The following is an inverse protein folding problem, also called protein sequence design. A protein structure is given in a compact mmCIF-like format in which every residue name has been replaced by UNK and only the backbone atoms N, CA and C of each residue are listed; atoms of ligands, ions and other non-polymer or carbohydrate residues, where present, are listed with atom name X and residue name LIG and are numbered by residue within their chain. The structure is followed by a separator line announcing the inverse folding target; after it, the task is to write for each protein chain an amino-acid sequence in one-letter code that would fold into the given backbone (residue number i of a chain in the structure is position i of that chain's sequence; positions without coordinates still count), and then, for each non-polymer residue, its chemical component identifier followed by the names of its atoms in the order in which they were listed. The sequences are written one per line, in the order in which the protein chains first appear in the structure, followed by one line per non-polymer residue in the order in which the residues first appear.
data_IF_088693668353
#
_entry.id   IF_088693668353
#
_cell.length_a   1.000
_cell.length_b   1.000
_cell.length_c   1.000
_cell.angle_alpha   90.00
_cell.angle_beta   90.00
_cell.angle_gamma   90.00
#
_symmetry.space_group_name_H-M   'P 1'
#
loop_
_entity.id
_entity.type
_entity.pdbx_description
1 polymer ?
#
# COMPACT_ATOMS: atom_id res chain seq x y z
N UNK A 1 -13.01 8.46 -10.59
CA UNK A 1 -13.23 7.56 -9.84
C UNK A 1 -12.92 7.53 -8.62
N UNK A 2 -13.67 6.69 -7.57
CA UNK A 2 -12.96 6.68 -6.48
C UNK A 2 -13.19 5.23 -5.71
N UNK A 3 -12.33 4.96 -5.06
CA UNK A 3 -12.90 3.29 -4.67
C UNK A 3 -12.59 3.38 -3.22
N UNK A 4 -13.36 2.61 -2.24
CA UNK A 4 -13.58 2.07 -0.73
C UNK A 4 -12.82 1.27 -0.60
N UNK A 5 -11.75 1.36 -0.21
CA UNK A 5 -10.66 -0.38 0.44
C UNK A 5 -11.29 -0.44 1.91
N UNK A 6 -11.47 -1.43 2.43
CA UNK A 6 -11.37 -1.76 4.02
C UNK A 6 -10.60 -3.22 3.84
N UNK A 7 -9.84 -2.99 4.76
CA UNK A 7 -8.70 -4.35 5.09
C UNK A 7 -8.24 -4.36 7.24
N UNK A 8 -7.82 -6.04 6.88
CA UNK A 8 -7.34 -6.15 8.12
C UNK A 8 -6.22 -6.67 8.10
N UNK A 9 -5.01 -6.02 9.05
CA UNK A 9 -3.90 -6.49 9.14
C UNK A 9 -2.99 -6.70 10.90
N UNK A 10 -2.45 -7.06 10.82
CA UNK A 10 -1.49 -6.85 12.08
C UNK A 10 -1.28 -5.87 12.64
N UNK A 11 -1.53 -5.33 13.78
CA UNK A 11 -1.18 -3.83 14.02
C UNK A 11 0.42 -4.18 14.94
N UNK A 12 1.13 -4.55 14.18
CA UNK A 12 2.90 -5.06 14.16
C UNK A 12 4.28 -4.38 13.68
N UNK A 13 3.14 -3.06 13.13
CA UNK A 13 3.83 -2.03 12.53
C UNK A 13 5.17 -1.66 13.11
N UNK A 14 5.15 -0.45 12.51
CA UNK A 14 6.48 0.88 13.47
C UNK A 14 5.58 1.58 14.22
N UNK A 15 5.32 1.93 15.61
CA UNK A 15 5.90 1.31 16.52
C UNK A 15 5.42 0.50 16.48
N UNK A 16 6.31 -1.19 16.87
CA UNK A 16 5.91 -2.25 17.68
C UNK A 16 5.45 -2.66 18.68
N UNK A 17 4.00 -2.88 18.91
CA UNK A 17 3.30 -3.06 20.23
C UNK A 17 4.43 -4.94 21.01
N UNK A 18 4.22 -4.27 21.96
CA UNK A 18 5.06 -5.84 23.01
C UNK A 18 3.95 -6.80 22.64
N UNK A 19 2.99 -7.07 22.53
CA UNK A 19 1.97 -7.92 21.92
C UNK A 19 2.39 -8.64 20.72
N UNK A 20 2.93 -7.75 20.32
CA UNK A 20 3.81 -8.60 18.41
C UNK A 20 5.03 -9.27 18.72
N UNK A 21 4.96 -10.56 19.54
CA UNK A 21 5.86 -11.08 19.83
C UNK A 21 5.78 -12.89 19.39
N UNK A 22 6.86 -13.36 18.89
CA UNK A 22 6.73 -14.72 18.23
C UNK A 22 5.80 -15.87 18.77
N UNK A 23 5.80 -15.87 20.12
CA UNK A 23 4.91 -16.57 20.90
C UNK A 23 3.41 -16.20 20.69
N UNK A 24 3.27 -15.11 20.70
CA UNK A 24 1.74 -15.03 20.08
C UNK A 24 1.51 -14.87 18.83
N UNK A 25 2.19 -15.70 17.62
CA UNK A 25 1.91 -15.69 16.69
C UNK A 25 0.54 -16.65 16.39
N UNK A 26 -0.47 -15.72 15.37
CA UNK A 26 -1.81 -16.29 15.29
C UNK A 26 -2.89 -15.16 16.26
N UNK A 27 -2.41 -14.59 17.29
CA UNK A 27 -3.16 -13.74 18.24
C UNK A 27 -2.45 -12.34 18.37
N UNK A 28 -1.65 -11.79 17.02
CA UNK A 28 -1.31 -10.60 17.19
C UNK A 28 -2.91 -9.42 17.23
N UNK A 29 -2.15 -8.26 17.63
CA UNK A 29 -3.22 -7.18 17.69
C UNK A 29 -3.69 -7.22 15.87
N UNK A 30 -4.87 -6.84 15.77
CA UNK A 30 -5.26 -6.48 14.57
C UNK A 30 -6.04 -5.30 14.53
N UNK A 31 -6.08 -4.69 13.52
CA UNK A 31 -6.50 -3.10 12.96
C UNK A 31 -7.37 -3.51 11.58
N UNK A 32 -8.37 -2.57 11.82
CA UNK A 32 -9.32 -2.65 10.49
C UNK A 32 -9.30 -1.19 9.75
N UNK A 33 -8.60 -0.72 8.91
CA UNK A 33 -8.57 0.13 8.18
C UNK A 33 -9.19 0.28 7.04
N UNK A 34 -9.98 1.89 6.65
CA UNK A 34 -10.88 1.96 5.74
C UNK A 34 -10.40 3.31 5.51
N UNK A 35 -10.10 2.97 3.39
CA UNK A 35 -10.00 4.18 3.02
C UNK A 35 -10.57 4.53 1.82
N UNK A 36 -11.06 5.75 1.53
CA UNK A 36 -11.31 5.94 0.15
C UNK A 36 -10.16 6.81 -0.65
N UNK A 37 -10.22 6.24 -1.37
CA UNK A 37 -9.09 6.81 -2.32
C UNK A 37 -8.87 6.74 -3.80
N UNK A 38 -8.78 7.77 -4.48
CA UNK A 38 -9.34 8.52 -5.50
C UNK A 38 -8.56 7.10 -6.77
N UNK A 39 -8.76 7.17 -7.85
CA UNK A 39 -8.27 6.13 -8.89
C UNK A 39 -7.69 7.38 -9.87
N UNK A 40 -6.57 7.64 -10.04
CA UNK A 40 -6.48 8.51 -10.88
C UNK A 40 -6.28 8.61 -12.46
N UNK A 41 -6.83 9.00 -13.55
CA UNK A 41 -7.00 9.09 -15.06
C UNK A 41 -6.09 7.99 -15.76
N UNK A 42 -6.76 6.91 -16.09
CA UNK A 42 -6.32 6.04 -17.00
C UNK A 42 -6.91 6.20 -18.10
N UNK A 43 -5.21 5.58 -19.31
CA UNK A 43 -5.74 4.60 -20.32
C UNK A 43 -6.58 2.87 -20.33
N UNK A 44 -7.77 3.03 -21.01
CA UNK A 44 -7.86 1.29 -21.46
C UNK A 44 -7.37 0.72 -22.64
N UNK A 45 -7.01 -0.65 -22.17
CA UNK A 45 -6.91 -1.15 -21.50
C UNK A 45 -6.57 -1.58 -20.46
N UNK A 46 -6.44 -1.83 -18.94
CA UNK A 46 -6.07 -1.69 -17.64
C UNK A 46 -6.30 -2.68 -16.76
N UNK A 47 -5.44 -2.87 -15.71
CA UNK A 47 -5.92 -3.54 -14.62
C UNK A 47 -5.57 -2.61 -13.09
N UNK A 48 -6.97 -2.80 -12.95
CA UNK A 48 -6.54 -2.51 -11.26
C UNK A 48 -5.51 -3.25 -10.34
N UNK A 49 -4.69 -2.09 -9.60
CA UNK A 49 -3.77 -2.64 -9.18
C UNK A 49 -3.52 -1.93 -7.22
N UNK A 50 -3.44 -2.30 -6.42
CA UNK A 50 -3.67 -1.96 -5.46
C UNK A 50 -2.03 -1.75 -4.47
N UNK A 51 -1.91 -1.16 -3.91
CA UNK A 51 -0.47 -0.79 -3.44
C UNK A 51 -0.96 -0.87 -1.78
N UNK A 52 -0.26 -1.40 -0.64
CA UNK A 52 -0.56 -1.67 0.43
C UNK A 52 1.01 -0.87 0.77
N UNK A 53 0.89 0.52 1.21
CA UNK A 53 2.35 1.62 1.71
C UNK A 53 2.80 1.66 3.12
N UNK A 54 3.57 2.23 3.48
CA UNK A 54 4.08 2.30 5.05
C UNK A 54 3.10 3.20 5.41
N UNK A 55 2.95 3.12 6.81
CA UNK A 55 1.99 3.92 7.57
C UNK A 55 0.36 3.95 7.43
N UNK A 56 0.00 2.85 6.84
CA UNK A 56 -1.39 2.75 6.44
C UNK A 56 -1.86 3.06 5.40
N UNK A 57 -0.86 3.62 4.39
CA UNK A 57 -0.71 4.62 2.91
C UNK A 57 -1.39 3.23 2.20
N UNK A 58 -2.15 3.98 1.20
CA UNK A 58 -2.82 3.32 0.06
C UNK A 58 -2.82 3.72 -1.64
N UNK A 59 -2.12 3.36 -2.72
CA UNK A 59 -2.66 3.90 -3.62
C UNK A 59 -3.34 2.60 -4.47
N UNK A 60 -3.95 3.35 -5.60
CA UNK A 60 -4.65 2.35 -6.93
C UNK A 60 -4.37 2.78 -7.77
N UNK A 61 -3.89 1.64 -8.75
CA UNK A 61 -3.56 2.43 -10.00
C UNK A 61 -4.84 1.51 -10.86
N UNK A 62 -5.01 1.87 -11.93
CA UNK A 62 -5.16 1.03 -13.11
C UNK A 62 -4.53 1.34 -14.57
N UNK A 63 -3.77 0.41 -14.58
CA UNK A 63 -2.91 0.10 -15.63
C UNK A 63 -2.16 -0.64 -16.48
N UNK A 64 -1.59 -0.95 -17.91
CA UNK A 64 -1.49 -2.31 -18.36
C UNK A 64 -0.15 -2.82 -18.35
N UNK A 65 0.67 -1.47 -17.43
CA UNK A 65 1.91 -2.18 -17.02
C UNK A 65 1.99 -3.17 -16.06
N UNK A 66 2.74 -3.64 -15.18
CA UNK A 66 3.35 -4.66 -14.14
C UNK A 66 3.52 -4.09 -12.98
N UNK A 67 3.40 -3.68 -11.88
CA UNK A 67 4.01 -3.18 -10.87
C UNK A 67 5.71 -2.72 -11.25
N UNK A 68 6.15 -3.73 -11.27
CA UNK A 68 8.11 -3.47 -11.40
C UNK A 68 7.99 -2.50 -12.86
N UNK A 69 7.36 -2.65 -14.04
CA UNK A 69 7.93 -1.59 -14.90
C UNK A 69 7.94 -0.61 -15.03
N UNK A 70 9.09 0.43 -15.45
CA UNK A 70 9.77 1.02 -15.32
C UNK A 70 7.98 2.65 -15.79
N UNK A 71 7.39 2.27 -16.36
CA UNK A 71 6.41 2.76 -17.13
C UNK A 71 4.84 3.19 -16.54
N UNK A 72 5.49 1.60 -15.27
CA UNK A 72 4.03 1.80 -14.60
C UNK A 72 3.66 3.37 -13.59
N UNK A 73 2.66 3.75 -13.60
CA UNK A 73 2.47 5.17 -13.16
C UNK A 73 3.03 5.88 -11.72
N UNK A 74 2.96 3.99 -10.79
CA UNK A 74 3.83 4.51 -9.34
C UNK A 74 4.85 4.80 -9.81
N UNK A 75 5.74 4.03 -10.56
CA UNK A 75 7.21 4.15 -10.70
C UNK A 75 8.10 3.93 -9.08
N UNK A 76 7.47 3.17 -8.94
CA UNK A 76 7.99 2.07 -7.57
C UNK A 76 9.07 0.90 -7.91
N UNK A 77 9.06 0.82 -9.17
CA UNK A 77 10.30 -0.43 -9.68
C UNK A 77 9.75 -1.72 -9.39
N UNK A 78 10.42 -2.66 -8.48
CA UNK A 78 10.42 -3.59 -8.05
C UNK A 78 10.13 -3.61 -6.84
N UNK A 79 9.75 -5.18 -6.21
CA UNK A 79 9.25 -4.81 -4.28
C UNK A 79 10.70 -5.07 -3.66
N UNK A 80 10.66 -3.85 -3.16
CA UNK A 80 12.01 -3.51 -1.72
C UNK A 80 11.45 -2.45 -0.83
N UNK A 81 11.43 -2.32 0.03
CA UNK A 81 11.58 -1.54 1.52
C UNK A 81 11.61 -0.31 1.24
N UNK A 82 10.61 0.63 1.17
CA UNK A 82 10.94 2.07 0.95
C UNK A 82 11.52 2.93 2.51
N UNK A 83 12.66 3.77 2.09
CA UNK A 83 13.19 4.75 2.80
C UNK A 83 12.22 5.69 2.82
N UNK A 84 11.98 6.63 4.68
CA UNK A 84 11.13 7.75 4.59
C UNK A 84 11.20 8.65 4.27
N UNK A 85 12.18 8.43 3.39
CA UNK A 85 12.65 10.03 2.58
C UNK A 85 11.83 9.46 0.93
N UNK A 86 12.45 8.76 0.65
CA UNK A 86 11.26 8.19 -0.49
C UNK A 86 9.96 8.25 -0.05
N UNK A 87 9.33 7.44 0.86
CA UNK A 87 7.94 7.24 0.63
C UNK A 87 7.84 8.86 0.81
N UNK A 88 7.98 9.72 1.54
CA UNK A 88 7.59 10.91 1.65
C UNK A 88 7.34 11.55 0.31
N UNK A 89 8.35 11.50 -0.45
CA UNK A 89 8.68 12.36 -1.77
C UNK A 89 7.87 11.34 -2.83
N UNK A 90 7.28 9.88 -2.33
CA UNK A 90 6.27 9.31 -3.81
C UNK A 90 5.07 9.71 -3.02
N UNK A 91 4.56 9.74 -1.52
CA UNK A 91 3.20 10.55 -1.27
C UNK A 91 3.22 11.83 -1.61
N UNK A 92 4.40 12.66 -1.63
CA UNK A 92 4.00 14.10 -2.47
C UNK A 92 3.93 14.54 -3.56
N UNK A 93 3.60 13.57 -4.57
CA UNK A 93 4.20 13.45 -6.15
C UNK A 93 2.28 13.76 -6.67
#
# INVERSE_FOLDING_TARGET
LQVTVEWRRSDCGVPKSPDCSLENVGNWPKKTIKKTVPIEPYEEPGVTQVFFLPHDEIRIYVSEYGAHSPHHPAGLGGARPLAEDEFNRYLNR
#
